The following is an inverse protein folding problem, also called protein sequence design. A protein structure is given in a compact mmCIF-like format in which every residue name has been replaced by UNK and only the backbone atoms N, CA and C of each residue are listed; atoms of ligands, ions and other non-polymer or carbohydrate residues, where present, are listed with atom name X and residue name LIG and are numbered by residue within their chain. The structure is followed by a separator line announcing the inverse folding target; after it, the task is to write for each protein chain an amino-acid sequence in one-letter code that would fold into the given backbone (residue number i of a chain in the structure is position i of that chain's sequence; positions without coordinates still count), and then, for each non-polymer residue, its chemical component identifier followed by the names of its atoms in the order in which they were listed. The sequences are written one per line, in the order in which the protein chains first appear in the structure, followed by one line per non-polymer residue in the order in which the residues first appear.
data_IF_008372044896
#
_entry.id   IF_008372044896
#
_cell.length_a   1.000
_cell.length_b   1.000
_cell.length_c   1.000
_cell.angle_alpha   90.00
_cell.angle_beta   90.00
_cell.angle_gamma   90.00
#
_symmetry.space_group_name_H-M   'P 1'
#
loop_
_entity.id
_entity.type
_entity.pdbx_description
1 polymer ?
#
# COMPACT_ATOMS: atom_id res chain seq x y z
N UNK A 1 20.83 7.90 7.57
CA UNK A 1 20.80 8.98 6.84
C UNK A 1 19.59 8.51 5.27
N UNK A 2 18.35 8.86 6.08
CA UNK A 2 17.17 7.87 4.71
C UNK A 2 17.11 9.33 3.97
N UNK A 3 17.55 8.56 2.75
CA UNK A 3 17.48 9.49 1.47
C UNK A 3 16.23 8.91 0.69
N UNK A 4 15.33 9.89 1.02
CA UNK A 4 13.79 9.90 0.47
C UNK A 4 13.96 9.92 -1.16
N UNK A 5 13.65 8.70 -2.09
CA UNK A 5 13.92 8.55 -3.21
C UNK A 5 12.48 9.15 -3.88
N UNK A 6 11.76 9.98 -4.51
CA UNK A 6 10.44 10.44 -4.90
C UNK A 6 10.37 9.54 -5.92
N UNK A 7 9.84 8.91 -5.78
CA UNK A 7 8.52 7.41 -7.01
C UNK A 7 7.73 8.50 -8.22
N UNK A 8 8.46 7.69 -9.38
CA UNK A 8 7.39 7.78 -10.50
C UNK A 8 6.14 8.08 -10.46
N UNK A 9 5.14 8.85 -11.09
CA UNK A 9 3.78 8.82 -10.83
C UNK A 9 3.25 7.19 -11.46
N UNK A 10 4.12 6.24 -12.14
CA UNK A 10 3.34 5.38 -12.39
C UNK A 10 3.69 4.39 -11.83
N UNK A 11 4.59 4.21 -10.94
CA UNK A 11 5.11 2.79 -9.78
C UNK A 11 3.10 3.21 -8.97
N UNK A 12 2.78 2.17 -9.33
CA UNK A 12 0.89 1.76 -8.40
C UNK A 12 1.59 0.70 -7.16
N UNK A 13 2.54 0.31 -6.78
CA UNK A 13 3.37 -0.07 -5.65
C UNK A 13 4.65 0.19 -4.99
N UNK A 14 4.66 0.13 -4.22
CA UNK A 14 5.89 0.33 -3.41
C UNK A 14 6.48 -0.73 -2.19
N UNK A 15 7.52 -1.04 -2.10
CA UNK A 15 8.18 -1.87 -0.91
C UNK A 15 8.21 -0.78 0.40
N UNK A 16 7.64 -1.87 1.08
CA UNK A 16 7.54 -1.14 3.06
C UNK A 16 7.66 -2.34 4.03
N UNK A 17 8.37 -2.48 4.77
CA UNK A 17 9.35 -3.49 5.41
C UNK A 17 9.48 -4.80 4.51
N UNK A 18 9.76 -4.75 3.23
CA UNK A 18 9.84 -6.05 2.69
C UNK A 18 8.54 -6.47 2.13
N UNK A 19 7.68 -5.82 1.99
CA UNK A 19 6.31 -6.25 1.54
C UNK A 19 6.30 -5.22 0.35
N UNK A 20 5.66 -5.93 -0.65
CA UNK A 20 4.77 -5.21 -1.73
C UNK A 20 3.70 -5.04 -1.41
N UNK A 21 3.10 -3.54 -1.26
CA UNK A 21 2.12 -2.75 -1.33
C UNK A 21 1.33 -1.95 -2.01
N UNK A 22 0.45 -1.83 -2.53
CA UNK A 22 -0.53 -1.02 -3.44
C UNK A 22 -0.34 0.43 -2.97
N UNK A 23 0.11 1.49 -3.51
CA UNK A 23 0.14 2.77 -3.42
C UNK A 23 -0.41 3.48 -2.73
N UNK A 24 -2.00 3.29 -2.99
CA UNK A 24 -3.32 4.11 -2.68
C UNK A 24 -3.76 3.62 -1.64
N UNK A 25 -3.91 2.26 -1.34
CA UNK A 25 -4.00 1.19 0.07
C UNK A 25 -3.16 2.25 1.01
N UNK A 26 -2.21 2.07 0.72
CA UNK A 26 -0.65 2.46 1.71
C UNK A 26 -1.03 4.01 2.32
N UNK A 27 -1.23 5.15 0.77
CA UNK A 27 -1.38 6.07 1.60
C UNK A 27 -3.16 5.96 2.28
N UNK A 28 -4.14 5.51 2.12
CA UNK A 28 -5.35 5.81 2.47
C UNK A 28 -4.61 5.12 4.49
N UNK A 29 -3.89 4.11 4.25
CA UNK A 29 -3.62 3.46 5.80
C UNK A 29 -2.93 4.62 6.31
N UNK A 30 -1.54 5.25 5.76
CA UNK A 30 -1.84 6.49 6.27
C UNK A 30 -2.10 7.53 6.87
N UNK A 31 -2.79 7.90 6.05
CA UNK A 31 -3.89 8.69 6.45
C UNK A 31 -5.08 8.15 7.58
N UNK A 32 -5.43 6.84 7.93
CA UNK A 32 -5.97 6.42 8.69
C UNK A 32 -5.32 6.50 10.27
N UNK A 33 -4.01 6.71 9.67
CA UNK A 33 -3.04 6.75 11.10
C UNK A 33 -2.40 7.96 11.20
N UNK A 34 -2.71 8.79 10.72
CA UNK A 34 -1.93 10.22 11.04
C UNK A 34 -2.40 10.58 12.73
N UNK A 35 -1.72 11.85 12.99
CA UNK A 35 -1.61 12.48 14.47
C UNK A 35 -3.18 13.14 14.08
N UNK A 36 -3.91 13.54 15.09
CA UNK A 36 -5.47 13.95 14.90
C UNK A 36 -4.91 15.29 14.73
N UNK A 37 -3.84 16.10 14.54
CA UNK A 37 -2.80 17.26 13.90
C UNK A 37 -2.98 16.78 12.80
N UNK A 38 -3.08 15.98 11.94
CA UNK A 38 -2.54 15.47 10.37
C UNK A 38 -1.28 16.18 10.26
N UNK A 39 -0.66 16.21 10.88
CA UNK A 39 1.01 16.61 10.15
C UNK A 39 1.71 15.66 10.24
N UNK A 40 1.98 14.85 10.91
CA UNK A 40 2.60 13.62 11.01
C UNK A 40 1.83 12.46 11.21
N UNK A 41 2.59 10.92 10.48
CA UNK A 41 1.94 10.13 10.63
C UNK A 41 2.54 9.46 12.05
N UNK A 42 1.78 8.75 12.67
CA UNK A 42 2.24 7.81 14.28
C UNK A 42 2.38 6.63 13.69
N UNK A 43 3.80 6.61 13.99
CA UNK A 43 4.79 5.60 13.88
C UNK A 43 4.44 4.38 14.19
N UNK A 44 4.25 4.87 15.53
CA UNK A 44 3.84 3.63 16.59
C UNK A 44 2.78 2.65 16.16
N UNK A 45 1.37 4.29 16.14
CA UNK A 45 0.05 3.19 15.69
C UNK A 45 0.12 2.54 14.04
N UNK A 46 1.18 2.82 12.91
CA UNK A 46 1.27 2.10 11.85
C UNK A 46 1.82 1.23 12.41
N UNK A 47 3.16 1.43 12.92
CA UNK A 47 3.54 -0.26 13.07
C UNK A 47 2.78 -1.23 13.98
N UNK A 48 1.78 -0.72 14.83
CA UNK A 48 0.97 -1.65 15.61
C UNK A 48 -0.15 -2.18 14.82
N UNK A 49 -0.85 -1.14 13.35
CA UNK A 49 -1.93 -1.86 12.73
C UNK A 49 -1.59 -2.49 11.33
N UNK A 50 -0.12 -2.01 10.84
CA UNK A 50 0.42 -2.85 10.32
C UNK A 50 0.12 -3.96 9.23
N UNK A 51 0.49 -5.00 10.11
CA UNK A 51 0.05 -6.66 10.05
C UNK A 51 -1.20 -6.79 9.95
N UNK A 52 -2.83 -6.20 10.25
CA UNK A 52 -3.89 -6.58 9.98
C UNK A 52 -3.98 -5.54 8.62
N UNK A 53 -3.33 -4.32 8.62
CA UNK A 53 -3.38 -3.66 7.07
C UNK A 53 -2.95 -4.86 5.88
N UNK A 54 -1.82 -4.79 6.15
CA UNK A 54 -1.50 -5.87 5.01
C UNK A 54 -2.58 -7.28 5.09
N UNK A 55 -3.26 -8.08 5.98
CA UNK A 55 -3.88 -9.15 5.90
C UNK A 55 -5.31 -8.23 4.70
N UNK A 56 -5.86 -7.44 5.21
CA UNK A 56 -6.83 -6.92 4.81
C UNK A 56 -6.44 -6.28 3.36
N UNK A 57 -5.26 -5.70 2.86
CA UNK A 57 -4.78 -5.54 1.71
C UNK A 57 -4.63 -6.75 0.78
N UNK A 58 -3.52 -8.12 1.25
CA UNK A 58 -3.66 -8.91 0.30
C UNK A 58 -5.20 -9.51 0.14
N UNK A 59 -5.85 -9.56 1.10
CA UNK A 59 -7.37 -9.94 1.00
C UNK A 59 -7.67 -9.44 -0.59
N UNK A 60 -7.94 -8.16 -0.26
CA UNK A 60 -8.76 -7.27 -1.05
C UNK A 60 -7.89 -7.16 -2.36
N UNK A 61 -6.20 -7.66 -2.66
CA UNK A 61 -5.77 -7.44 -3.96
C UNK A 61 -5.67 -9.01 -4.61
N UNK A 62 -6.23 -9.76 -3.55
CA UNK A 62 -6.23 -11.40 -4.27
C UNK A 62 -7.51 -11.53 -4.74
N UNK A 63 -9.11 -10.97 -4.42
CA UNK A 63 -10.03 -11.11 -4.42
C UNK A 63 -10.42 -9.77 -5.99
N UNK A 64 -9.48 -8.61 -6.11
CA UNK A 64 -9.47 -7.83 -7.25
C UNK A 64 -9.10 -8.29 -8.28
N UNK A 65 -7.90 -9.38 -8.05
CA UNK A 65 -7.02 -10.36 -9.36
C UNK A 65 -8.11 -11.42 -9.88
N UNK A 66 -8.68 -11.88 -9.07
CA UNK A 66 -9.79 -12.89 -9.09
C UNK A 66 -11.38 -13.06 -9.82
N UNK A 67 -11.45 -11.01 -9.71
CA UNK A 67 -12.90 -10.63 -10.00
C UNK A 67 -12.54 -9.87 -11.20
N UNK A 68 -11.30 -9.72 -11.68
CA UNK A 68 -11.22 -8.75 -12.91
C UNK A 68 -10.86 -9.42 -13.99
N UNK A 69 -11.74 -10.14 -15.14
CA UNK A 69 -10.96 -10.94 -16.13
C UNK A 69 -10.39 -9.78 -17.52
N UNK A 70 -10.86 -8.39 -16.95
CA UNK A 70 -9.88 -7.64 -17.47
C UNK A 70 -8.95 -6.89 -16.61
N UNK A 71 -7.92 -7.72 -16.46
CA UNK A 71 -7.30 -6.48 -15.51
C UNK A 71 -7.02 -4.90 -15.96
N UNK A 72 -7.72 -4.27 -14.83
CA UNK A 72 -7.22 -2.79 -15.06
C UNK A 72 -6.14 -2.71 -14.76
N UNK A 73 -4.90 -2.51 -15.60
CA UNK A 73 -3.56 -1.76 -16.06
C UNK A 73 -3.25 -0.90 -14.82
N UNK A 74 -4.14 0.17 -14.53
CA UNK A 74 -4.24 1.45 -14.16
C UNK A 74 -4.56 1.43 -12.62
N UNK A 75 -4.28 0.47 -11.98
CA UNK A 75 -4.45 0.43 -10.65
C UNK A 75 -3.42 -0.97 -9.92
N UNK A 76 -1.57 -0.99 -10.67
CA UNK A 76 -0.91 -1.77 -10.32
C UNK A 76 -1.06 -3.48 -9.77
N UNK A 77 -2.38 -3.72 -10.34
CA UNK A 77 -2.69 -5.35 -9.99
C UNK A 77 -1.75 -6.34 -10.48
N UNK A 78 -0.96 -5.58 -11.97
CA UNK A 78 0.12 -6.78 -12.27
C UNK A 78 1.24 -6.99 -11.73
N UNK A 79 1.77 -6.37 -10.95
CA UNK A 79 2.80 -6.15 -10.34
C UNK A 79 2.80 -7.34 -8.83
N UNK A 80 0.97 -7.75 -8.24
CA UNK A 80 1.06 -8.84 -7.87
C UNK A 80 1.38 -9.72 -8.21
N UNK A 81 1.13 -10.40 -9.75
CA UNK A 81 0.67 -11.75 -10.29
C UNK A 81 1.81 -11.92 -10.44
N UNK A 82 3.14 -11.34 -10.19
CA UNK A 82 4.56 -11.60 -10.59
C UNK A 82 5.40 -11.88 -9.66
N UNK A 83 4.88 -11.43 -8.66
CA UNK A 83 5.74 -11.57 -6.84
C UNK A 83 5.31 -12.83 -6.33
#
# INVERSE_FOLDING_TARGET
NDTYIKKTRDERTTFVAGQLVQRDLYSAFLLKNSQPTRNETDRTKCSATFATFMAHHDTCIQTLCQSTGRQSCNFGLRDFQLA
#
